data_IF_368165528649
#
_entry.id   IF_368165528649
#
_cell.length_a   1.000
_cell.length_b   1.000
_cell.length_c   1.000
_cell.angle_alpha   90.00
_cell.angle_beta   90.00
_cell.angle_gamma   90.00
#
_symmetry.space_group_name_H-M   'P 1'
#
loop_
_entity.id
_entity.type
_entity.pdbx_description
1 polymer ?
#
# COMPACT_ATOMS: atom_id res chain seq x y z
N UNK A 1 -5.69 -6.07 -3.99
CA UNK A 1 -5.98 -6.81 -5.10
C UNK A 1 -6.61 -5.73 -6.00
N UNK A 2 -5.62 -5.55 -6.78
CA UNK A 2 -5.50 -4.71 -8.14
C UNK A 2 -6.81 -4.95 -9.37
N UNK A 3 -6.77 -6.70 -9.65
CA UNK A 3 -7.74 -6.57 -10.02
C UNK A 3 -9.69 -6.19 -9.67
N UNK A 4 -9.73 -6.25 -8.09
CA UNK A 4 -10.55 -5.54 -7.50
C UNK A 4 -10.57 -4.14 -7.45
N UNK A 5 -9.29 -3.58 -8.00
CA UNK A 5 -9.20 -1.97 -7.55
C UNK A 5 -9.51 -0.91 -9.48
N UNK A 6 -9.20 -1.79 -10.05
CA UNK A 6 -9.55 -1.71 -11.50
C UNK A 6 -10.69 -2.02 -11.82
N UNK A 7 -11.03 -2.82 -11.36
CA UNK A 7 -12.96 -3.11 -11.61
C UNK A 7 -13.96 -1.88 -11.42
N UNK A 8 -13.09 -1.34 -9.87
CA UNK A 8 -13.81 -0.47 -9.35
C UNK A 8 -13.27 1.31 -9.53
N UNK A 9 -12.39 1.30 -10.27
CA UNK A 9 -11.44 2.26 -10.74
C UNK A 9 -12.53 3.71 -10.69
N UNK A 10 -13.59 3.62 -11.33
CA UNK A 10 -14.34 5.25 -10.88
C UNK A 10 -14.63 5.32 -9.05
N UNK A 11 -15.44 4.90 -8.52
CA UNK A 11 -15.73 4.99 -7.00
C UNK A 11 -14.13 5.22 -6.53
N UNK A 12 -13.02 4.25 -7.05
CA UNK A 12 -11.47 4.66 -6.13
C UNK A 12 -11.00 5.81 -6.49
N UNK A 13 -11.24 6.76 -7.76
CA UNK A 13 -10.89 7.62 -8.21
C UNK A 13 -10.12 8.61 -7.14
N UNK A 14 -10.74 9.10 -5.63
CA UNK A 14 -10.80 10.00 -4.47
C UNK A 14 -10.37 8.80 -3.62
N UNK A 15 -9.77 7.52 -3.40
CA UNK A 15 -9.38 6.51 -2.36
C UNK A 15 -8.41 7.04 -2.04
N UNK A 16 -7.92 6.87 -0.61
CA UNK A 16 -6.19 6.79 -0.03
C UNK A 16 -5.60 5.50 -0.71
N UNK A 17 -4.12 5.28 -0.46
CA UNK A 17 -3.88 3.64 -0.56
C UNK A 17 -4.60 2.78 0.36
N UNK A 18 -4.78 3.10 1.34
CA UNK A 18 -5.13 2.16 2.68
C UNK A 18 -7.27 1.94 1.99
N UNK A 19 -7.35 2.30 1.35
CA UNK A 19 -9.14 1.96 0.96
C UNK A 19 -9.08 1.18 0.42
N UNK A 20 -8.02 0.82 -0.71
CA UNK A 20 -7.39 0.10 -1.80
C UNK A 20 -8.29 -1.71 -1.32
N UNK A 21 -8.53 -1.98 -1.93
CA UNK A 21 -9.11 -3.53 -1.43
C UNK A 21 -7.87 -4.54 -1.28
N UNK A 22 -7.33 -4.96 -0.29
CA UNK A 22 -6.31 -5.91 0.44
C UNK A 22 -6.48 -7.71 0.11
N UNK A 23 -5.54 -8.30 0.09
CA UNK A 23 -5.71 -9.75 0.18
C UNK A 23 -5.84 -9.66 1.69
N UNK A 24 -6.92 -10.49 2.24
CA UNK A 24 -6.54 -10.85 3.79
C UNK A 24 -5.64 -11.75 4.29
N UNK A 25 -4.93 -11.32 5.08
CA UNK A 25 -3.46 -12.07 5.68
C UNK A 25 -2.63 -11.59 5.24
N UNK A 26 -2.49 -11.18 4.06
CA UNK A 26 -1.18 -11.29 3.01
C UNK A 26 -0.61 -9.71 3.57
N UNK A 27 0.53 -9.59 3.94
CA UNK A 27 1.49 -9.09 4.58
C UNK A 27 3.02 -8.94 3.74
N UNK A 28 3.91 -7.29 3.46
CA UNK A 28 5.13 -7.47 2.45
C UNK A 28 5.12 -6.18 3.40
N UNK A 29 7.36 -6.95 3.68
CA UNK A 29 7.72 -5.84 3.61
C UNK A 29 9.36 -5.78 3.03
N UNK A 30 9.73 -5.46 1.66
CA UNK A 30 9.76 -5.87 0.27
C UNK A 30 10.40 -4.91 0.00
N UNK A 31 11.26 -4.65 -1.30
CA UNK A 31 11.99 -3.64 -1.90
C UNK A 31 12.78 -2.36 -1.52
N UNK A 32 13.47 -2.84 -0.70
CA UNK A 32 14.21 -1.68 0.44
C UNK A 32 15.84 -1.91 -0.29
N UNK A 33 16.04 -2.18 -1.71
CA UNK A 33 17.01 -2.28 -2.37
C UNK A 33 18.36 -2.29 -1.57
N UNK A 34 19.68 -1.39 -1.92
CA UNK A 34 21.32 -1.56 -1.39
C UNK A 34 20.68 -1.06 0.49
N UNK A 35 19.60 -0.95 0.80
CA UNK A 35 19.32 -0.09 2.66
C UNK A 35 18.54 -1.40 3.22
N UNK A 36 18.63 -2.68 3.10
CA UNK A 36 17.72 -3.25 3.40
C UNK A 36 18.08 -3.75 5.50
N UNK A 37 19.50 -3.36 5.55
CA UNK A 37 19.54 -3.24 7.00
C UNK A 37 18.81 -2.13 7.60
N UNK A 38 19.06 -0.92 7.07
CA UNK A 38 18.21 0.17 7.42
C UNK A 38 16.39 0.19 7.56
N UNK A 39 15.81 -0.42 6.85
CA UNK A 39 14.71 -0.32 6.38
C UNK A 39 14.18 -1.59 7.20
N UNK A 40 14.61 -3.35 7.03
CA UNK A 40 13.72 -3.98 7.60
C UNK A 40 13.16 -4.28 8.94
N UNK A 41 13.84 -3.31 10.24
CA UNK A 41 13.26 -3.24 11.27
C UNK A 41 11.93 -2.67 11.28
N UNK A 42 11.94 -1.00 10.95
CA UNK A 42 10.96 -0.38 10.69
C UNK A 42 9.99 -0.68 9.86
N UNK A 43 9.65 -1.48 8.99
CA UNK A 43 8.98 -2.42 8.47
C UNK A 43 8.28 -3.63 8.91
N UNK A 44 9.33 -4.07 9.48
CA UNK A 44 8.98 -5.75 10.25
C UNK A 44 7.71 -4.99 11.41
N UNK A 45 8.33 -3.70 12.12
CA UNK A 45 7.46 -2.75 13.24
C UNK A 45 6.45 -2.75 12.57
N UNK A 46 6.17 -2.35 11.42
CA UNK A 46 4.91 -1.75 10.87
C UNK A 46 4.29 -3.10 10.80
N UNK A 47 4.53 -3.86 10.26
CA UNK A 47 3.45 -4.97 9.81
C UNK A 47 3.35 -5.39 11.70
N UNK A 48 4.00 -5.36 12.77
CA UNK A 48 3.21 -6.06 13.69
C UNK A 48 2.47 -5.43 14.20
N UNK A 49 2.37 -3.75 14.13
CA UNK A 49 2.10 -3.08 15.09
C UNK A 49 0.35 -3.02 14.07
N UNK A 50 0.56 -2.95 13.06
CA UNK A 50 -0.79 -3.95 11.78
C UNK A 50 -1.59 -4.59 12.11
N UNK A 51 -0.77 -5.89 12.07
CA UNK A 51 -1.35 -7.21 13.00
C UNK A 51 -2.19 -7.13 14.22
N UNK A 52 -1.45 -6.90 15.04
CA UNK A 52 -1.99 -6.47 16.62
C UNK A 52 -3.15 -5.18 17.07
N UNK A 53 -3.08 -3.99 15.85
CA UNK A 53 -3.64 -3.46 16.03
C UNK A 53 -3.24 -1.78 16.65
N UNK A 54 -2.06 -2.13 16.86
CA UNK A 54 -1.18 -0.99 17.65
C UNK A 54 -1.42 0.37 16.98
N UNK A 55 -1.22 1.16 17.28
CA UNK A 55 -0.45 2.77 16.64
C UNK A 55 0.88 2.59 15.56
N UNK A 56 0.58 3.04 15.06
CA UNK A 56 1.62 2.76 13.21
C UNK A 56 3.26 3.63 13.94
N UNK A 57 3.88 3.22 13.74
CA UNK A 57 5.58 3.47 14.13
C UNK A 57 5.88 5.13 13.38
N UNK A 58 4.71 5.37 12.33
CA UNK A 58 4.99 6.14 11.20
C UNK A 58 4.04 6.93 11.04
N UNK A 59 4.51 8.68 10.98
CA UNK A 59 3.50 9.74 10.44
C UNK A 59 2.29 9.01 9.02
N UNK A 60 1.43 9.55 8.79
CA UNK A 60 0.54 9.50 7.82
C UNK A 60 1.29 9.17 6.53
N UNK A 61 1.72 10.20 5.88
CA UNK A 61 2.76 10.54 4.89
C UNK A 61 3.36 9.69 4.79
N UNK A 62 3.86 9.46 5.46
CA UNK A 62 4.82 8.16 5.36
C UNK A 62 4.43 6.85 5.31
N UNK A 63 3.43 6.63 5.73
CA UNK A 63 2.49 5.43 5.59
C UNK A 63 2.10 5.25 4.31
N UNK A 64 1.53 6.44 3.64
CA UNK A 64 1.00 6.59 2.62
C UNK A 64 2.06 6.57 1.84
N UNK A 65 3.42 6.75 1.74
CA UNK A 65 4.64 6.76 0.62
C UNK A 65 5.02 5.25 0.64
N UNK A 66 5.01 4.34 1.78
CA UNK A 66 5.72 3.31 1.68
C UNK A 66 4.24 2.20 1.39
N UNK A 67 3.28 2.31 1.22
CA UNK A 67 2.42 1.39 0.63
C UNK A 67 2.54 1.04 -0.50
N UNK A 68 2.58 -0.04 -0.67
CA UNK A 68 2.42 -1.11 -2.24
C UNK A 68 1.64 -0.39 -3.35
N UNK A 69 0.10 0.05 -2.74
CA UNK A 69 -0.56 0.92 -3.70
C UNK A 69 -0.51 2.25 -3.97
N UNK A 70 0.78 2.78 -3.64
CA UNK A 70 0.69 4.10 -4.13
C UNK A 70 0.95 4.38 -5.47
N UNK A 71 0.82 3.41 -6.41
CA UNK A 71 1.41 3.73 -7.84
C UNK A 71 0.22 3.51 -8.30
N UNK A 72 -0.53 2.09 -7.94
CA UNK A 72 -1.87 2.28 -8.35
C UNK A 72 -2.54 3.07 -8.15
N UNK A 73 -2.73 4.02 -6.71
CA UNK A 73 -3.34 5.21 -6.82
C UNK A 73 -3.22 6.37 -7.26
N UNK A 74 -1.79 6.12 -7.78
CA UNK A 74 -2.05 7.21 -8.77
C UNK A 74 -2.27 7.02 -10.07
N UNK A 75 -2.32 6.11 -10.71
CA UNK A 75 -2.82 5.53 -11.56
C UNK A 75 -4.53 5.81 -11.90
N UNK A 76 -5.10 5.37 -10.97
CA UNK A 76 -6.63 5.99 -10.49
C UNK A 76 -6.63 7.28 -10.60
N UNK A 77 -6.18 8.08 -9.94
CA UNK A 77 -5.82 9.47 -10.08
C UNK A 77 -5.62 9.96 -11.57
N UNK A 78 -4.81 9.94 -12.16
CA UNK A 78 -4.68 10.24 -13.38
C UNK A 78 -5.37 9.39 -14.64
N UNK A 79 -6.57 8.90 -13.78
CA UNK A 79 -7.18 7.43 -14.80
C UNK A 79 -6.78 6.83 -15.74
N UNK A 80 -5.63 6.35 -15.50
CA UNK A 80 -4.47 5.55 -16.28
C UNK A 80 -4.76 4.58 -15.86
N UNK A 81 -5.64 3.76 -15.09
CA UNK A 81 -5.66 1.76 -14.95
C UNK A 81 -6.25 1.49 -16.45
N UNK A 82 -5.78 0.35 -17.12
CA UNK A 82 -6.07 -0.27 -17.94
C UNK A 82 -6.56 -1.27 -17.23
N UNK A 83 -7.33 -1.90 -17.35
CA UNK A 83 -8.17 -3.37 -17.40
C UNK A 83 -7.16 -4.32 -18.27
N UNK A 84 -5.85 -4.77 -17.65
CA UNK A 84 -4.58 -5.98 -17.76
C UNK A 84 -3.61 -5.43 -18.78
N UNK A 85 -2.60 -5.51 -18.42
CA UNK A 85 -1.80 -6.63 -19.05
C UNK A 85 -1.33 -8.17 -18.35
#
# INVERSE_FOLDING_TARGET
DEAQAVENARALSGAKARDLPRMTGLYGAFGYGSRGLVWAALGAELIASQLEGEPWPLERELADAVDPARFLIRALRARQVNAAD
#
